data_IF_954068821439
#
_entry.id   IF_954068821439
#
_cell.length_a   1.000
_cell.length_b   1.000
_cell.length_c   1.000
_cell.angle_alpha   90.00
_cell.angle_beta   90.00
_cell.angle_gamma   90.00
#
_symmetry.space_group_name_H-M   'P 1'
#
loop_
_entity.id
_entity.type
_entity.pdbx_description
1 polymer ?
#
# COMPACT_ATOMS: atom_id res chain seq x y z
N UNK A 1 -1.47 -68.24 -7.85
CA UNK A 1 -0.19 -68.74 -6.28
C UNK A 1 1.20 -67.99 -6.88
N UNK A 2 1.09 -66.46 -5.74
CA UNK A 2 2.38 -66.04 -5.76
C UNK A 2 3.34 -66.72 -4.79
N UNK A 3 3.58 -67.45 -5.40
CA UNK A 3 4.63 -68.59 -4.38
C UNK A 3 6.29 -68.09 -4.46
N UNK A 4 7.03 -67.20 -4.88
CA UNK A 4 8.20 -66.58 -5.03
C UNK A 4 7.88 -64.88 -4.51
N UNK A 5 7.93 -64.46 -3.55
CA UNK A 5 7.31 -63.19 -2.70
C UNK A 5 8.80 -62.59 -2.39
N UNK A 6 9.39 -62.29 -3.25
CA UNK A 6 10.65 -61.29 -2.72
C UNK A 6 9.98 -59.93 -2.54
N UNK A 7 9.71 -59.76 -1.48
CA UNK A 7 8.94 -58.00 -1.04
C UNK A 7 9.62 -56.97 -1.69
N UNK A 8 10.85 -57.14 -0.81
CA UNK A 8 11.99 -55.70 -0.77
C UNK A 8 12.29 -55.52 -2.70
N UNK A 9 12.63 -56.58 -3.70
CA UNK A 9 12.52 -56.60 -4.89
C UNK A 9 11.47 -56.79 -6.17
N UNK A 10 9.99 -56.64 -5.43
CA UNK A 10 9.47 -56.86 -6.54
C UNK A 10 8.69 -55.63 -7.14
N UNK A 11 8.15 -55.84 -8.24
CA UNK A 11 7.44 -54.41 -8.87
C UNK A 11 6.33 -53.97 -8.28
N UNK A 12 5.79 -54.92 -7.50
CA UNK A 12 4.80 -55.05 -6.08
C UNK A 12 5.36 -54.00 -5.21
N UNK A 13 6.66 -54.22 -4.32
CA UNK A 13 6.75 -53.52 -3.37
C UNK A 13 6.89 -51.52 -4.17
N UNK A 14 7.71 -52.19 -5.23
CA UNK A 14 7.71 -50.25 -6.00
C UNK A 14 6.20 -49.30 -6.43
N UNK A 15 4.81 -50.40 -6.50
CA UNK A 15 3.58 -50.13 -6.68
C UNK A 15 3.30 -49.06 -5.04
N UNK A 16 3.69 -50.05 -3.70
CA UNK A 16 3.36 -49.95 -3.18
C UNK A 16 3.66 -49.01 -2.13
N UNK A 17 5.31 -48.60 -2.38
CA UNK A 17 5.99 -47.68 -2.38
C UNK A 17 5.65 -46.11 -2.30
N UNK A 18 5.20 -46.19 -4.06
CA UNK A 18 4.73 -45.21 -4.96
C UNK A 18 3.22 -44.60 -4.36
N UNK A 19 2.26 -45.78 -3.91
CA UNK A 19 1.06 -45.09 -3.08
C UNK A 19 0.71 -44.93 -2.02
N UNK A 20 2.13 -45.81 -0.79
CA UNK A 20 2.36 -44.67 0.44
C UNK A 20 3.12 -43.28 0.25
N UNK A 21 4.04 -42.99 -0.62
CA UNK A 21 4.35 -41.64 -0.68
C UNK A 21 3.41 -40.46 -1.41
N UNK A 22 2.62 -41.13 -2.62
CA UNK A 22 1.09 -40.20 -2.83
C UNK A 22 0.40 -40.12 -1.83
N UNK A 23 0.20 -41.10 -1.47
CA UNK A 23 -1.07 -41.02 0.15
C UNK A 23 -0.17 -40.27 1.26
N UNK A 24 0.93 -39.72 1.45
CA UNK A 24 1.91 -39.54 2.76
C UNK A 24 1.98 -37.75 1.78
N UNK A 25 2.07 -37.35 0.72
CA UNK A 25 1.42 -36.13 0.21
C UNK A 25 0.48 -35.45 0.33
N UNK A 26 -0.52 -36.50 -0.62
CA UNK A 26 -1.95 -36.19 -0.36
C UNK A 26 -2.21 -36.07 0.96
N UNK A 27 -2.08 -36.89 1.75
CA UNK A 27 -2.42 -36.12 3.23
C UNK A 27 -1.93 -34.88 3.99
N UNK A 28 0.11 -34.63 3.56
CA UNK A 28 0.36 -33.69 3.99
C UNK A 28 -0.27 -32.00 3.55
N UNK A 29 -0.71 -32.71 2.13
CA UNK A 29 -1.81 -31.15 1.23
C UNK A 29 -2.93 -30.83 1.67
N UNK A 30 -3.32 -31.77 2.05
CA UNK A 30 -4.86 -32.05 2.92
C UNK A 30 -4.73 -31.26 4.34
N UNK A 31 -3.96 -31.88 4.97
CA UNK A 31 -3.43 -31.19 6.69
C UNK A 31 -3.10 -29.54 6.68
N UNK A 32 -2.38 -29.18 4.99
CA UNK A 32 -1.98 -28.09 5.36
C UNK A 32 -3.35 -26.82 4.96
N UNK A 33 -4.08 -27.42 4.01
CA UNK A 33 -5.55 -26.71 3.41
C UNK A 33 -6.16 -26.34 4.34
N UNK A 34 -5.96 -27.42 5.52
CA UNK A 34 -7.28 -27.28 6.39
C UNK A 34 -6.48 -26.62 7.20
N UNK A 35 -5.46 -26.63 7.97
CA UNK A 35 -4.88 -25.45 8.47
C UNK A 35 -4.91 -24.33 8.36
N UNK A 36 -5.03 -23.42 6.98
CA UNK A 36 -5.15 -22.86 6.21
C UNK A 36 -6.41 -21.99 6.00
N UNK A 37 -7.48 -22.86 6.48
CA UNK A 37 -8.92 -22.51 6.92
C UNK A 37 -9.29 -21.71 8.06
N UNK A 38 -8.55 -21.54 8.98
CA UNK A 38 -8.71 -20.95 10.26
C UNK A 38 -7.76 -19.94 10.63
N UNK A 39 -7.90 -19.03 10.74
CA UNK A 39 -7.38 -17.94 11.04
C UNK A 39 -6.52 -17.88 12.22
N UNK A 40 -6.20 -18.39 13.13
CA UNK A 40 -5.53 -19.11 14.52
C UNK A 40 -4.86 -19.90 13.83
N UNK A 41 -5.00 -21.19 12.69
CA UNK A 41 -3.42 -21.92 12.62
C UNK A 41 -3.51 -21.53 11.11
N UNK A 42 -3.64 -20.35 9.86
CA UNK A 42 -3.21 -20.01 9.30
C UNK A 42 -2.23 -19.69 9.01
N UNK A 43 -0.50 -20.00 7.99
CA UNK A 43 0.71 -19.56 8.48
C UNK A 43 1.34 -18.69 7.29
N UNK A 44 -0.10 -18.84 6.63
CA UNK A 44 0.87 -17.81 4.65
C UNK A 44 -0.32 -16.47 5.11
N UNK A 45 0.08 -15.17 5.28
CA UNK A 45 -0.14 -13.91 5.08
C UNK A 45 -1.34 -13.78 4.57
N UNK A 46 -1.18 -14.29 3.09
CA UNK A 46 -2.48 -13.86 1.96
C UNK A 46 -4.13 -14.32 2.43
N UNK A 47 -3.46 -15.83 2.96
CA UNK A 47 -4.69 -16.06 3.78
C UNK A 47 -5.12 -15.83 5.16
N UNK A 48 -4.78 -15.07 5.49
CA UNK A 48 -4.93 -14.35 7.53
C UNK A 48 -6.07 -13.39 6.66
N UNK A 49 -4.83 -12.54 5.66
CA UNK A 49 -5.79 -11.23 5.09
C UNK A 49 -7.27 -11.85 4.77
N UNK A 50 -7.07 -12.79 3.88
CA UNK A 50 -8.16 -13.41 2.97
C UNK A 50 -9.55 -13.31 4.23
N UNK A 51 -9.11 -14.04 4.80
CA UNK A 51 -10.12 -14.19 6.45
C UNK A 51 -10.74 -13.23 7.21
N UNK A 52 -9.27 -12.20 7.53
CA UNK A 52 -9.54 -11.39 7.95
C UNK A 52 -10.80 -10.32 7.34
N UNK A 53 -10.66 -10.51 6.16
CA UNK A 53 -11.49 -9.42 4.79
C UNK A 53 -13.08 -9.81 4.90
N UNK A 54 -12.91 -11.12 4.91
CA UNK A 54 -14.53 -11.92 4.68
C UNK A 54 -15.37 -11.28 6.51
N UNK A 55 -14.29 -10.87 7.66
CA UNK A 55 -15.27 -10.30 8.62
C UNK A 55 -14.71 -8.99 8.90
N UNK A 56 -14.62 -8.16 7.83
CA UNK A 56 -14.76 -6.84 7.29
C UNK A 56 -13.62 -6.00 8.02
N UNK A 57 -12.38 -6.96 8.30
CA UNK A 57 -11.34 -6.37 9.46
C UNK A 57 -9.51 -5.92 7.56
N UNK A 58 -9.68 -4.77 7.68
CA UNK A 58 -8.47 -4.44 6.76
C UNK A 58 -7.33 -4.11 7.58
N UNK A 59 -5.96 -5.13 7.12
CA UNK A 59 -4.70 -5.39 7.61
C UNK A 59 -4.20 -3.72 7.79
N UNK A 60 -3.63 -3.27 8.71
CA UNK A 60 -2.66 -2.20 8.94
C UNK A 60 -1.50 -2.42 8.29
N UNK A 61 -1.18 -1.28 7.40
CA UNK A 61 -0.09 -1.35 6.48
C UNK A 61 1.04 -0.49 7.81
N UNK A 62 2.32 -0.86 7.01
CA UNK A 62 3.70 -0.48 7.47
C UNK A 62 3.40 1.26 7.75
N UNK A 63 4.20 1.58 9.01
CA UNK A 63 3.97 3.26 9.10
C UNK A 63 5.35 3.69 9.22
N UNK A 64 5.61 4.74 8.40
CA UNK A 64 6.50 5.65 8.89
C UNK A 64 7.44 6.31 9.87
N UNK A 65 8.40 6.03 10.31
CA UNK A 65 9.02 6.63 11.37
C UNK A 65 8.21 8.35 11.01
N UNK A 66 8.16 9.09 12.23
CA UNK A 66 7.89 10.49 11.64
C UNK A 66 8.55 11.04 12.88
N UNK A 67 9.18 12.54 12.60
CA UNK A 67 9.39 13.56 13.20
C UNK A 67 8.59 14.91 13.29
N UNK A 68 8.87 15.69 14.08
CA UNK A 68 8.81 16.80 14.24
C UNK A 68 10.21 18.02 14.33
N UNK A 69 10.16 18.76 12.78
CA UNK A 69 11.16 19.64 13.14
C UNK A 69 10.65 21.10 12.51
N UNK A 70 11.24 22.08 13.25
CA UNK A 70 11.44 23.11 13.28
C UNK A 70 12.87 23.94 12.75
N UNK A 71 12.90 24.80 11.53
CA UNK A 71 13.86 25.15 11.29
C UNK A 71 13.49 27.19 10.34
N UNK A 72 14.48 27.34 10.23
CA UNK A 72 14.70 28.69 9.79
C UNK A 72 15.39 28.99 7.71
N UNK A 73 14.79 29.69 6.96
CA UNK A 73 16.05 30.21 6.08
C UNK A 73 16.13 31.76 5.44
N UNK A 74 17.63 32.00 6.40
CA UNK A 74 17.93 33.57 6.05
C UNK A 74 17.84 33.79 4.41
N UNK A 75 17.06 35.09 4.13
CA UNK A 75 17.08 35.49 2.93
C UNK A 75 17.55 36.89 2.39
N UNK A 76 17.89 37.49 3.80
CA UNK A 76 18.52 38.61 3.74
C UNK A 76 19.56 39.13 2.93
N UNK A 77 20.08 38.42 2.20
CA UNK A 77 21.06 38.02 1.50
C UNK A 77 20.52 38.22 -0.39
N UNK A 78 19.61 38.03 -0.20
CA UNK A 78 18.63 37.70 -1.69
C UNK A 78 17.97 38.64 -2.36
N UNK A 79 18.33 39.66 -3.37
CA UNK A 79 17.75 40.76 -3.80
C UNK A 79 16.84 40.51 -5.11
N UNK A 80 15.42 40.70 -5.48
CA UNK A 80 14.75 41.18 -4.35
C UNK A 80 14.39 40.05 -3.67
N UNK A 81 14.26 40.45 -2.18
CA UNK A 81 13.68 39.55 -1.11
C UNK A 81 12.51 39.13 -1.41
N UNK A 82 12.14 37.96 -1.44
CA UNK A 82 10.88 36.51 -2.20
C UNK A 82 9.85 37.06 -0.73
N UNK A 83 8.62 37.03 -1.35
CA UNK A 83 7.73 37.22 -0.38
C UNK A 83 6.62 36.17 0.56
N UNK A 84 7.17 34.82 -0.04
CA UNK A 84 7.57 34.12 0.67
C UNK A 84 8.26 33.03 -0.06
N UNK A 85 8.69 31.94 0.29
CA UNK A 85 9.46 30.66 0.03
C UNK A 85 8.44 29.13 0.66
N UNK A 86 8.43 28.49 -0.31
CA UNK A 86 7.63 27.00 -0.61
C UNK A 86 8.71 26.11 -0.66
N UNK A 87 8.08 25.21 0.82
CA UNK A 87 8.94 23.75 0.81
C UNK A 87 8.10 22.79 -0.31
N UNK A 88 8.53 22.00 -1.02
CA UNK A 88 8.12 21.28 -2.25
C UNK A 88 8.19 19.94 -1.10
N UNK A 89 6.78 19.26 -1.56
CA UNK A 89 6.54 17.90 -1.47
C UNK A 89 7.68 16.99 -1.64
N UNK A 90 8.10 16.05 -1.07
CA UNK A 90 8.95 14.88 -1.19
C UNK A 90 10.94 15.30 -0.36
N UNK A 91 11.21 14.81 -0.62
CA UNK A 91 12.63 14.48 0.22
C UNK A 91 13.09 16.17 0.57
N UNK A 92 13.29 16.20 2.48
CA UNK A 92 13.49 17.87 2.93
C UNK A 92 14.90 17.15 3.96
N UNK A 93 15.23 16.34 4.16
CA UNK A 93 15.90 15.71 4.93
C UNK A 93 17.02 14.73 5.30
N UNK A 94 17.97 14.13 5.07
CA UNK A 94 18.64 13.12 4.96
C UNK A 94 19.75 13.31 6.11
N UNK A 95 19.50 12.27 6.68
CA UNK A 95 20.75 11.53 7.82
C UNK A 95 22.56 11.75 7.36
N UNK A 96 23.23 12.47 7.94
CA UNK A 96 24.60 12.73 7.66
C UNK A 96 25.68 11.94 7.92
N UNK A 97 25.30 10.86 8.97
CA UNK A 97 26.07 9.91 9.56
C UNK A 97 24.52 8.16 9.22
N UNK A 98 25.81 7.49 9.41
CA UNK A 98 25.07 6.04 8.94
C UNK A 98 25.26 5.65 10.53
N UNK A 99 23.49 5.31 10.92
CA UNK A 99 23.18 4.91 11.79
C UNK A 99 23.17 2.99 11.51
N UNK A 100 23.85 2.51 12.19
CA UNK A 100 24.08 1.08 11.38
C UNK A 100 24.15 0.47 9.90
N UNK A 101 25.15 1.35 9.51
CA UNK A 101 25.55 1.62 7.72
C UNK A 101 24.84 1.64 6.89
N UNK A 102 23.28 2.19 7.29
CA UNK A 102 21.88 2.62 6.40
C UNK A 102 21.92 4.16 6.54
N UNK A 103 21.70 5.08 5.45
CA UNK A 103 21.45 6.81 5.72
C UNK A 103 19.58 6.42 5.28
N UNK A 104 18.77 7.59 6.17
CA UNK A 104 17.83 7.76 6.33
C UNK A 104 17.19 9.28 5.22
N UNK A 105 16.36 9.06 4.55
CA UNK A 105 15.94 10.46 3.67
C UNK A 105 14.41 10.65 4.59
N UNK A 106 14.30 11.55 4.95
CA UNK A 106 12.76 12.26 5.26
C UNK A 106 11.93 13.21 4.47
N UNK A 107 11.10 12.87 4.31
CA UNK A 107 9.53 13.78 2.96
C UNK A 107 8.89 14.38 4.04
N UNK A 108 8.21 15.27 3.18
CA UNK A 108 6.73 15.59 3.44
C UNK A 108 6.14 15.61 2.17
N UNK A 109 4.79 15.34 2.92
CA UNK A 109 3.52 14.74 1.72
C UNK A 109 2.98 15.74 1.05
N UNK A 110 3.20 17.08 1.38
CA UNK A 110 2.17 18.15 0.58
C UNK A 110 3.13 19.57 0.71
N UNK A 111 3.13 20.40 -0.45
CA UNK A 111 3.71 21.70 -0.24
C UNK A 111 3.53 22.70 0.76
N UNK A 112 4.87 23.16 1.81
CA UNK A 112 4.40 23.95 2.61
C UNK A 112 4.58 25.47 2.19
N UNK A 113 3.99 26.51 2.28
CA UNK A 113 4.86 27.46 1.87
C UNK A 113 4.46 28.85 3.50
N UNK A 114 5.65 29.48 3.53
CA UNK A 114 5.79 30.34 4.96
C UNK A 114 6.05 31.78 3.95
N UNK A 115 5.41 33.28 4.74
CA UNK A 115 5.46 34.21 4.42
C UNK A 115 6.91 34.32 4.58
N UNK A 116 7.97 35.08 4.15
CA UNK A 116 9.07 35.41 5.09
C UNK A 116 8.69 37.05 5.42
N UNK A 117 9.41 36.91 6.72
CA UNK A 117 9.34 38.04 7.45
C UNK A 117 10.62 38.71 7.95
N UNK A 118 10.97 39.92 7.55
CA UNK A 118 12.34 40.67 8.17
C UNK A 118 13.29 39.69 7.78
N UNK A 119 13.61 39.57 6.60
CA UNK A 119 14.36 38.24 5.80
C UNK A 119 14.37 36.89 6.20
N UNK A 120 13.96 36.76 6.77
CA UNK A 120 13.47 35.55 7.46
C UNK A 120 12.10 34.38 7.29
N UNK A 121 12.59 33.46 6.58
CA UNK A 121 11.13 32.47 6.68
C UNK A 121 11.45 31.08 7.40
N UNK A 122 10.38 31.24 8.40
CA UNK A 122 10.47 30.28 9.92
C UNK A 122 9.75 28.74 9.37
N UNK A 123 9.96 27.37 9.30
CA UNK A 123 8.99 26.82 9.25
C UNK A 123 9.10 25.96 10.66
N UNK A 124 7.88 26.03 11.27
CA UNK A 124 7.97 25.65 12.57
C UNK A 124 6.95 24.34 12.78
N UNK A 125 7.64 23.43 13.73
CA UNK A 125 6.58 21.94 13.50
C UNK A 125 6.26 21.38 12.20
N UNK A 126 7.25 20.93 11.37
CA UNK A 126 7.16 20.51 10.24
C UNK A 126 6.96 19.17 10.36
N UNK A 127 5.94 18.32 10.07
CA UNK A 127 5.92 17.02 10.02
C UNK A 127 6.72 16.06 9.04
N UNK A 128 7.71 15.47 9.01
CA UNK A 128 8.57 14.74 8.23
C UNK A 128 8.62 13.10 8.65
N UNK A 129 8.43 12.44 7.49
CA UNK A 129 8.24 11.20 7.60
C UNK A 129 9.61 10.26 6.95
N UNK A 130 9.69 9.15 7.70
CA UNK A 130 11.03 8.30 7.05
C UNK A 130 10.45 8.14 5.18
N UNK A 131 11.09 8.20 4.36
CA UNK A 131 11.11 7.24 3.35
C UNK A 131 10.91 8.37 2.31
N UNK A 132 10.77 7.67 0.45
CA UNK A 132 10.78 8.53 -0.31
C UNK A 132 9.22 8.87 -1.08
N UNK A 133 8.23 9.89 -1.01
CA UNK A 133 7.66 10.08 -1.75
C UNK A 133 7.15 9.73 -3.09
N UNK A 134 6.41 8.86 -3.25
CA UNK A 134 6.27 8.20 -4.08
C UNK A 134 4.73 8.37 -4.86
N UNK A 135 4.70 8.41 -6.30
CA UNK A 135 3.46 9.06 -7.31
C UNK A 135 3.49 8.22 -8.23
N UNK A 136 1.82 7.68 -8.14
CA UNK A 136 1.50 6.51 -9.07
C UNK A 136 0.50 6.91 -9.85
N UNK A 137 0.36 7.11 -11.60
CA UNK A 137 -0.92 7.98 -12.27
C UNK A 137 -1.44 6.37 -12.88
N UNK A 138 -2.83 6.28 -12.67
CA UNK A 138 -3.56 5.58 -12.80
C UNK A 138 -4.60 6.03 -14.12
N UNK A 139 -5.28 5.46 -15.32
CA UNK A 139 -5.90 6.22 -16.03
C UNK A 139 -7.25 5.20 -16.03
N UNK A 140 -8.82 6.01 -15.68
CA UNK A 140 -10.07 4.63 -15.83
C UNK A 140 -10.17 5.09 -17.04
N UNK A 141 -10.79 3.79 -17.99
CA UNK A 141 -11.60 4.03 -19.13
C UNK A 141 -12.73 2.63 -18.97
N UNK A 142 -13.43 3.15 -19.60
CA UNK A 142 -15.21 2.24 -18.95
C UNK A 142 -15.21 1.13 -19.65
N UNK A 143 -14.20 1.21 -21.32
CA UNK A 143 -13.80 -0.18 -22.26
C UNK A 143 -13.24 -0.85 -20.96
N UNK A 144 -12.48 -0.74 -19.88
CA UNK A 144 -11.86 -2.37 -18.85
C UNK A 144 -12.49 -1.78 -18.19
N UNK A 145 -13.91 -2.61 -17.65
CA UNK A 145 -14.66 -2.11 -16.37
C UNK A 145 -13.99 -3.80 -15.35
N UNK A 146 -14.27 -3.47 -13.88
CA UNK A 146 -12.81 -3.65 -13.44
C UNK A 146 -11.62 -3.61 -13.17
N UNK A 147 -11.24 -2.70 -13.96
CA UNK A 147 -9.85 -2.15 -13.53
C UNK A 147 -9.32 -2.45 -12.14
N UNK A 148 -8.19 -2.57 -12.06
CA UNK A 148 -7.47 -2.75 -10.80
C UNK A 148 -6.46 -1.67 -10.70
N UNK A 149 -6.94 -0.96 -9.49
CA UNK A 149 -5.49 0.17 -8.79
C UNK A 149 -4.89 -0.15 -8.40
N UNK A 150 -3.77 -0.98 -8.39
CA UNK A 150 -2.82 -1.42 -7.48
C UNK A 150 -1.67 -0.72 -7.74
N UNK A 151 -1.31 -0.37 -6.10
CA UNK A 151 -0.26 0.35 -6.06
C UNK A 151 1.19 -0.30 -5.98
N UNK A 152 2.02 0.24 -6.90
CA UNK A 152 3.11 -1.40 -7.28
C UNK A 152 4.14 -1.31 -6.18
N UNK A 153 4.25 -0.59 -5.30
CA UNK A 153 4.84 -0.51 -4.12
C UNK A 153 4.60 -1.26 -2.98
N UNK A 154 5.11 -2.52 -2.41
CA UNK A 154 4.73 -2.79 -1.28
C UNK A 154 5.31 -2.01 0.09
N UNK A 155 4.77 -2.38 1.31
CA UNK A 155 5.61 -1.80 2.22
C UNK A 155 5.06 -0.61 2.25
N UNK A 156 4.20 0.48 1.39
CA UNK A 156 3.83 1.66 1.67
C UNK A 156 2.99 1.94 3.06
N UNK A 157 3.21 3.34 3.40
CA UNK A 157 2.26 3.94 4.93
C UNK A 157 0.76 4.27 4.24
N UNK A 158 -0.36 3.30 4.26
CA UNK A 158 -1.60 4.16 3.68
C UNK A 158 -2.12 5.13 4.66
N UNK A 159 -1.33 5.48 5.75
CA UNK A 159 -2.01 6.74 6.94
C UNK A 159 -1.65 7.99 5.75
N UNK A 160 -0.90 7.95 4.90
CA UNK A 160 -0.35 8.91 4.58
C UNK A 160 -0.29 8.77 2.72
N UNK A 161 -1.23 8.07 2.57
CA UNK A 161 -1.75 7.93 0.84
C UNK A 161 -2.39 9.21 0.74
N UNK A 162 -2.41 10.04 -0.20
CA UNK A 162 -3.34 11.29 -0.55
C UNK A 162 -3.43 10.61 -2.35
N UNK A 163 -4.75 10.63 -2.66
CA UNK A 163 -5.21 10.44 -3.61
C UNK A 163 -6.23 11.27 -4.51
N UNK A 164 -5.74 11.56 -5.37
CA UNK A 164 -6.28 12.57 -6.06
C UNK A 164 -7.21 12.49 -7.43
N UNK A 165 -8.19 12.84 -8.16
CA UNK A 165 -8.80 12.41 -9.56
C UNK A 165 -8.86 13.91 -9.89
N UNK A 166 -8.46 13.83 -11.31
CA UNK A 166 -8.45 14.48 -12.79
C UNK A 166 -9.57 14.45 -13.34
N UNK A 167 -10.56 15.36 -13.90
CA UNK A 167 -11.30 15.14 -15.09
C UNK A 167 -10.88 14.89 -16.47
N UNK A 168 -9.80 14.87 -16.43
CA UNK A 168 -8.90 14.29 -17.79
C UNK A 168 -7.23 14.54 -17.53
N UNK A 169 -6.36 13.56 -18.31
CA UNK A 169 -5.63 13.86 -18.48
C UNK A 169 -4.53 15.00 -18.28
N UNK A 170 -5.14 16.00 -19.14
CA UNK A 170 -5.21 17.33 -19.12
C UNK A 170 -5.28 18.43 -18.21
N UNK A 171 -6.58 18.24 -17.54
CA UNK A 171 -6.97 18.61 -16.52
C UNK A 171 -6.12 19.02 -15.20
N UNK A 172 -6.03 20.46 -14.90
CA UNK A 172 -5.52 21.17 -14.19
C UNK A 172 -5.98 21.22 -12.63
N UNK A 173 -7.68 20.66 -13.03
CA UNK A 173 -8.40 20.72 -11.75
C UNK A 173 -8.26 18.91 -10.96
N UNK A 174 -7.53 19.30 -9.82
CA UNK A 174 -7.87 17.99 -8.92
C UNK A 174 -8.83 18.00 -7.85
N UNK A 175 -9.39 17.04 -7.86
CA UNK A 175 -10.41 16.55 -6.53
C UNK A 175 -10.13 15.53 -5.72
N UNK A 176 -9.45 16.12 -4.64
CA UNK A 176 -9.23 15.18 -2.92
C UNK A 176 -9.87 14.49 -3.15
N UNK A 177 -10.37 12.85 -2.81
CA UNK A 177 -10.78 11.78 -2.12
C UNK A 177 -10.01 11.19 -0.93
N UNK A 178 -10.90 10.56 -0.32
CA UNK A 178 -11.16 10.94 0.98
C UNK A 178 -10.51 9.05 1.69
N UNK A 179 -10.03 8.46 2.27
CA UNK A 179 -10.01 7.05 2.47
C UNK A 179 -11.37 6.72 3.04
N UNK A 180 -12.08 5.42 3.13
CA UNK A 180 -13.10 5.32 3.86
C UNK A 180 -12.97 3.72 4.38
N UNK A 181 -13.79 3.49 5.33
CA UNK A 181 -13.32 1.83 6.15
C UNK A 181 -14.72 1.76 6.19
N UNK A 182 -15.62 2.04 6.27
CA UNK A 182 -17.07 1.46 6.40
C UNK A 182 -17.66 2.19 4.91
N UNK A 183 -19.17 1.50 4.85
CA UNK A 183 -20.22 1.82 3.73
C UNK A 183 -21.06 2.94 4.35
N UNK A 184 -21.41 3.36 5.66
CA UNK A 184 -21.86 4.03 5.92
C UNK A 184 -21.84 5.39 5.87
N UNK A 185 -23.02 6.30 5.65
CA UNK A 185 -23.24 7.83 5.15
C UNK A 185 -22.51 7.96 4.17
N UNK A 186 -22.11 6.97 3.22
CA UNK A 186 -21.31 6.93 1.99
C UNK A 186 -22.96 7.59 1.20
N UNK A 187 -23.12 8.64 0.36
CA UNK A 187 -23.44 8.58 -0.53
C UNK A 187 -23.46 8.56 -2.39
N UNK A 188 -24.18 8.49 -3.36
CA UNK A 188 -23.22 8.90 -4.35
C UNK A 188 -22.69 9.59 -5.16
N UNK A 189 -22.24 10.81 -4.26
CA UNK A 189 -21.44 11.58 -4.55
C UNK A 189 -20.42 12.00 -3.87
N UNK A 190 -20.34 10.95 -2.83
CA UNK A 190 -19.34 10.94 -1.71
C UNK A 190 -17.65 10.94 -2.37
N UNK A 191 -17.13 11.67 -2.61
CA UNK A 191 -15.92 11.28 -3.09
C UNK A 191 -14.65 10.62 -2.12
N UNK A 192 -14.62 9.20 -2.07
CA UNK A 192 -13.85 8.13 -0.98
C UNK A 192 -13.92 7.20 -2.10
N UNK A 193 -12.95 6.82 -1.46
CA UNK A 193 -12.35 5.15 -1.74
C UNK A 193 -11.84 4.33 -1.13
N UNK A 194 -11.62 2.80 -1.51
CA UNK A 194 -11.55 1.42 -0.48
C UNK A 194 -10.26 1.12 -0.77
N UNK A 195 -9.17 0.95 0.62
CA UNK A 195 -8.38 0.30 0.51
C UNK A 195 -8.34 -1.09 0.83
N UNK A 196 -7.80 -1.98 0.23
CA UNK A 196 -7.81 -3.29 0.30
C UNK A 196 -6.48 -3.97 -0.54
N UNK A 197 -6.17 -4.43 1.13
CA UNK A 197 -4.58 -5.31 0.81
C UNK A 197 -4.73 -6.53 -0.36
N UNK A 198 -4.07 -6.81 -1.35
CA UNK A 198 -3.64 -7.51 -2.10
C UNK A 198 -2.65 -8.51 -2.02
N UNK A 199 -2.00 -9.25 -3.02
CA UNK A 199 -0.98 -9.85 -3.13
C UNK A 199 0.17 -9.43 -2.69
N UNK A 200 1.46 -9.80 -2.06
CA UNK A 200 2.84 -9.18 -2.18
C UNK A 200 2.46 -7.54 -1.03
N UNK A 201 2.10 -7.89 0.14
CA UNK A 201 1.53 -6.73 0.77
C UNK A 201 1.12 -5.19 -0.22
N UNK A 202 0.94 -5.35 -0.94
CA UNK A 202 0.58 -4.39 -2.14
C UNK A 202 -1.16 -3.87 -1.95
N UNK A 203 -1.10 -2.75 -2.54
CA UNK A 203 -2.76 -2.45 -1.78
C UNK A 203 -3.49 -2.24 -3.03
N UNK A 204 -4.61 -2.19 -3.42
CA UNK A 204 -5.62 -1.55 -4.48
C UNK A 204 -6.37 -0.62 -3.66
N UNK A 205 -6.56 0.26 -4.97
CA UNK A 205 -7.52 1.35 -4.77
C UNK A 205 -8.94 0.97 -5.12
N UNK A 206 -9.96 1.13 -4.37
CA UNK A 206 -11.36 0.74 -5.06
C UNK A 206 -12.45 2.49 -5.21
N UNK A 207 -12.57 2.89 -6.05
CA UNK A 207 -13.63 3.72 -5.36
C UNK A 207 -14.84 3.06 -6.34
N UNK A 208 -16.00 4.69 -6.04
CA UNK A 208 -17.06 3.91 -5.74
C UNK A 208 -17.69 3.24 -7.01
N UNK A 209 -19.06 3.15 -7.25
CA UNK A 209 -20.19 2.95 -8.02
C UNK A 209 -20.91 3.55 -9.27
N UNK A 210 -21.33 4.59 -7.64
CA UNK A 210 -22.51 5.59 -8.42
C UNK A 210 -23.91 5.28 -7.20
N UNK A 211 -23.35 4.14 -6.54
CA UNK A 211 -24.63 3.91 -5.51
C UNK A 211 -23.77 4.26 -4.01
N UNK A 212 -22.20 3.84 -3.96
CA UNK A 212 -21.63 4.01 -2.44
C UNK A 212 -20.35 4.75 -3.47
N UNK A 213 -20.34 5.65 -2.97
CA UNK A 213 -19.17 6.55 -3.38
C UNK A 213 -19.43 7.04 -5.52
N UNK A 214 -18.71 8.24 -5.55
CA UNK A 214 -19.12 8.83 -6.81
C UNK A 214 -17.71 7.97 -7.81
N UNK A 215 -18.81 7.30 -8.73
CA UNK A 215 -18.53 6.51 -10.04
C UNK A 215 -17.51 7.21 -10.64
N UNK A 216 -15.64 6.98 -10.80
CA UNK A 216 -14.82 7.93 -12.14
C UNK A 216 -15.63 7.59 -13.17
N UNK A 217 -15.10 8.41 -13.99
CA UNK A 217 -15.80 9.14 -15.46
C UNK A 217 -14.58 8.78 -16.74
N UNK A 218 -14.99 8.91 -17.82
CA UNK A 218 -13.65 7.83 -18.67
C UNK A 218 -13.10 9.49 -18.44
N UNK A 219 -11.27 8.96 -18.41
CA UNK A 219 -10.57 9.58 -18.34
C UNK A 219 -9.69 10.18 -17.39
N UNK A 220 -10.40 9.43 -15.66
CA UNK A 220 -10.23 10.26 -14.75
C UNK A 220 -9.23 9.08 -14.49
#
# INVERSE_FOLDING_TARGET
NFTDYDFEGSNLSSIVDLLAYNTYITSYNANMVSNEVFIDSATLRENVVSLARNIGYLPKSRKAASATVSFFIDCANISPTPASITLKKGPVAATSGTFGNQSFVFSIVSDITVPVLDGIASFNEIAIHEGSLLTSNFTYSSRTPNAKFILPNAGIDTDLLNVVVKGSQQSTTQVQYSPQDSLFDITKTSKVYFLQEVEDERYQLIFGDGIFGKALEEGN
#
